data_IF_122934053329
#
_entry.id   IF_122934053329
#
_cell.length_a   1.000
_cell.length_b   1.000
_cell.length_c   1.000
_cell.angle_alpha   90.00
_cell.angle_beta   90.00
_cell.angle_gamma   90.00
#
_symmetry.space_group_name_H-M   'P 1'
#
loop_
_entity.id
_entity.type
_entity.pdbx_description
1 polymer ?
#
# COMPACT_ATOMS: atom_id res chain seq x y z
N UNK A 1 -9.98 -11.25 -6.62
CA UNK A 1 -10.10 -9.47 -5.82
C UNK A 1 -11.43 -8.71 -6.79
N UNK A 2 -12.72 -8.58 -6.25
CA UNK A 2 -13.60 -8.57 -6.99
C UNK A 2 -14.12 -7.08 -6.52
N UNK A 3 -14.05 -6.55 -5.69
CA UNK A 3 -14.26 -5.27 -5.44
C UNK A 3 -13.44 -4.35 -6.08
N UNK A 4 -13.94 -2.93 -6.95
CA UNK A 4 -13.22 -1.92 -6.93
C UNK A 4 -11.67 -1.15 -6.15
N UNK A 5 -11.92 -1.05 -4.54
CA UNK A 5 -11.18 -1.05 -3.82
C UNK A 5 -10.32 -2.23 -3.97
N UNK A 6 -10.34 -3.24 -3.61
CA UNK A 6 -9.39 -4.17 -4.31
C UNK A 6 -8.54 -4.06 -5.21
N UNK A 7 -9.17 -3.71 -6.31
CA UNK A 7 -8.07 -3.53 -7.82
C UNK A 7 -7.98 -2.08 -7.81
N UNK A 8 -8.45 -1.28 -7.13
CA UNK A 8 -7.60 0.14 -6.62
C UNK A 8 -5.92 0.10 -6.05
N UNK A 9 -6.29 -0.85 -4.86
CA UNK A 9 -4.92 -0.79 -4.25
C UNK A 9 -3.89 -1.51 -4.96
N UNK A 10 -4.76 -2.71 -5.82
CA UNK A 10 -3.56 -3.62 -6.40
C UNK A 10 -2.97 -2.08 -7.60
N UNK A 11 -3.84 -1.96 -8.12
CA UNK A 11 -3.27 -0.60 -9.16
C UNK A 11 -2.41 0.29 -8.71
N UNK A 12 -2.70 0.61 -7.57
CA UNK A 12 -1.77 1.63 -6.69
C UNK A 12 -0.34 1.55 -6.61
N UNK A 13 -0.16 -0.32 -6.02
CA UNK A 13 0.73 -0.66 -5.71
C UNK A 13 2.05 -0.69 -6.98
N UNK A 14 1.35 -1.26 -8.06
CA UNK A 14 1.72 -1.03 -8.80
C UNK A 14 2.78 -0.56 -9.76
N UNK A 15 2.52 0.96 -9.05
CA UNK A 15 2.59 2.37 -9.51
C UNK A 15 3.96 2.36 -8.97
N UNK A 16 4.51 2.08 -7.56
CA UNK A 16 5.59 2.46 -6.66
C UNK A 16 6.96 2.13 -7.43
N UNK A 17 6.87 1.37 -8.91
CA UNK A 17 8.49 1.28 -8.85
C UNK A 17 8.61 2.48 -9.99
N UNK A 18 7.70 2.98 -10.92
CA UNK A 18 7.67 3.90 -11.41
C UNK A 18 7.55 5.08 -10.88
N UNK A 19 6.92 5.49 -9.97
CA UNK A 19 7.22 6.30 -8.80
C UNK A 19 8.33 6.93 -8.27
N UNK A 20 9.02 5.69 -7.81
CA UNK A 20 10.33 5.85 -7.37
C UNK A 20 11.37 5.83 -7.93
N UNK A 21 11.32 5.57 -9.49
CA UNK A 21 12.61 5.65 -10.39
C UNK A 21 12.24 7.14 -11.05
N UNK A 22 10.94 7.57 -11.02
CA UNK A 22 10.96 9.11 -11.34
C UNK A 22 11.26 10.08 -10.34
N UNK A 23 10.62 9.59 -8.90
CA UNK A 23 11.20 10.11 -7.74
C UNK A 23 12.86 10.78 -8.13
N UNK A 24 13.07 9.39 -8.08
CA UNK A 24 15.36 9.00 -7.94
C UNK A 24 16.00 10.02 -9.22
N UNK A 25 15.36 10.07 -10.45
CA UNK A 25 15.62 10.86 -11.87
C UNK A 25 15.72 12.07 -11.45
N UNK A 26 14.35 12.74 -11.19
CA UNK A 26 14.46 14.03 -10.71
C UNK A 26 14.88 14.81 -10.18
N UNK A 27 15.47 13.98 -8.66
CA UNK A 27 15.50 14.47 -7.84
C UNK A 27 14.38 15.43 -7.22
N UNK A 28 13.38 14.44 -6.81
CA UNK A 28 11.79 14.86 -6.22
C UNK A 28 11.18 13.39 -5.24
N UNK A 29 12.08 14.17 -4.41
CA UNK A 29 11.41 13.06 -3.26
C UNK A 29 9.83 13.66 -2.42
N UNK A 30 9.62 14.40 -2.85
CA UNK A 30 8.03 14.42 -2.32
C UNK A 30 6.91 14.04 -3.14
N UNK A 31 7.19 13.24 -4.65
CA UNK A 31 6.77 11.90 -5.19
C UNK A 31 6.16 10.71 -4.35
N UNK A 32 7.51 10.25 -3.81
CA UNK A 32 7.35 9.53 -2.99
C UNK A 32 6.74 9.92 -1.74
N UNK A 33 6.67 10.70 -0.94
CA UNK A 33 5.68 10.94 0.28
C UNK A 33 4.45 11.50 -0.09
N UNK A 34 4.29 11.83 -1.24
CA UNK A 34 2.49 11.90 -1.98
C UNK A 34 1.83 10.45 -1.99
N UNK A 35 2.94 9.35 -2.79
CA UNK A 35 2.27 8.40 -3.08
C UNK A 35 2.03 7.20 -1.92
N UNK A 36 2.97 7.53 -1.10
CA UNK A 36 3.07 6.80 0.60
C UNK A 36 1.31 7.16 0.93
N UNK A 37 1.27 8.27 1.01
CA UNK A 37 0.38 9.33 1.99
C UNK A 37 -0.92 8.67 0.87
N UNK A 38 -1.13 8.66 0.02
CA UNK A 38 -2.29 8.38 -0.96
C UNK A 38 -3.01 6.62 -0.64
N UNK A 39 -1.53 5.91 -1.11
CA UNK A 39 -1.71 4.80 -1.08
C UNK A 39 -1.95 3.88 0.78
N UNK A 40 -1.72 4.87 1.51
CA UNK A 40 -1.95 4.88 3.23
C UNK A 40 -3.38 4.90 3.38
N UNK A 41 -3.41 6.32 2.48
CA UNK A 41 -5.44 6.70 2.36
C UNK A 41 -5.98 5.69 2.17
N UNK A 42 -6.16 5.03 0.72
CA UNK A 42 -6.73 3.77 -0.01
C UNK A 42 -6.76 2.57 0.71
N UNK A 43 -5.75 2.75 1.60
CA UNK A 43 -6.00 1.38 2.06
C UNK A 43 -6.89 1.15 3.52
N UNK A 44 -6.46 2.39 4.29
CA UNK A 44 -7.25 2.70 5.06
C UNK A 44 -9.33 2.73 4.97
N UNK A 45 -9.55 3.10 4.03
CA UNK A 45 -10.75 3.17 3.56
C UNK A 45 -10.73 1.29 2.96
N UNK A 46 -10.53 0.92 2.23
CA UNK A 46 -10.26 -0.26 1.87
C UNK A 46 -10.68 -1.20 3.07
N UNK A 47 -9.89 -1.13 4.14
CA UNK A 47 -9.61 -1.81 5.19
C UNK A 47 -11.13 -1.40 6.15
N UNK A 48 -11.56 -0.45 6.85
CA UNK A 48 -12.60 0.09 7.05
C UNK A 48 -13.78 -0.58 6.55
N UNK A 49 -14.19 -0.57 4.93
CA UNK A 49 -15.05 -1.50 4.24
C UNK A 49 -15.23 -2.66 4.06
N UNK A 50 -14.10 -3.39 4.49
CA UNK A 50 -14.15 -4.75 4.22
C UNK A 50 -14.02 -5.89 6.07
N UNK A 51 -14.23 -6.80 6.43
CA UNK A 51 -13.72 -7.61 7.29
C UNK A 51 -12.79 -8.49 6.63
N UNK A 52 -12.01 -8.37 7.39
CA UNK A 52 -10.24 -9.18 7.13
C UNK A 52 -10.38 -10.85 7.64
N UNK A 53 -11.08 -10.85 9.03
CA UNK A 53 -11.04 -12.37 9.62
C UNK A 53 -12.50 -12.62 9.27
N UNK A 54 -12.94 -13.78 7.90
CA UNK A 54 -13.66 -14.58 8.11
C UNK A 54 -13.30 -15.98 7.07
N UNK A 55 -14.80 -16.73 8.02
CA UNK A 55 -14.57 -18.02 7.48
C UNK A 55 -14.39 -18.70 6.27
N UNK A 56 -14.29 -17.68 5.01
CA UNK A 56 -13.96 -18.19 3.61
C UNK A 56 -11.74 -18.27 3.57
N UNK A 57 -11.85 -19.06 3.90
CA UNK A 57 -10.22 -19.03 3.58
C UNK A 57 -9.50 -18.94 2.28
N UNK A 58 -10.03 -18.84 1.40
CA UNK A 58 -9.24 -18.17 -0.11
C UNK A 58 -9.44 -16.77 0.07
N UNK A 59 -10.65 -16.21 0.63
CA UNK A 59 -10.96 -14.82 -0.16
C UNK A 59 -10.03 -14.10 1.55
N UNK A 60 -10.29 -14.86 2.73
CA UNK A 60 -9.48 -14.02 3.77
C UNK A 60 -8.27 -14.01 3.27
N UNK A 61 -7.56 -15.14 2.88
CA UNK A 61 -6.21 -15.18 2.43
C UNK A 61 -5.44 -14.33 1.67
N UNK A 62 -6.71 -13.88 0.19
CA UNK A 62 -6.50 -13.13 -0.45
C UNK A 62 -5.99 -11.61 -0.22
N UNK A 63 -7.42 -11.32 1.14
CA UNK A 63 -7.19 -10.21 1.38
C UNK A 63 -5.97 -9.59 2.15
N UNK A 64 -5.78 -10.88 3.36
CA UNK A 64 -4.53 -10.81 4.32
C UNK A 64 -2.99 -10.70 3.21
N UNK A 65 -3.17 -11.01 2.14
CA UNK A 65 -1.78 -10.96 1.22
C UNK A 65 -1.35 -9.48 0.33
N UNK A 66 -2.96 -9.13 0.19
CA UNK A 66 -2.99 -7.52 -0.30
C UNK A 66 -2.94 -6.73 0.36
N UNK A 67 -3.04 -6.97 2.24
CA UNK A 67 -2.56 -6.01 2.66
C UNK A 67 -1.37 -6.21 3.54
N UNK A 68 -0.78 -7.49 3.35
CA UNK A 68 0.77 -7.40 3.50
C UNK A 68 1.65 -6.82 1.72
N UNK A 69 1.03 -6.59 0.94
CA UNK A 69 1.92 -6.19 -0.03
C UNK A 69 1.37 -4.63 0.07
N UNK A 70 0.67 -4.44 0.56
CA UNK A 70 0.73 -2.58 0.90
C UNK A 70 1.35 -2.58 2.11
N UNK A 71 1.58 -3.02 3.43
CA UNK A 71 2.71 -3.15 4.16
C UNK A 71 3.73 -2.83 4.03
N UNK A 72 4.31 -3.83 3.05
CA UNK A 72 5.76 -4.16 2.67
C UNK A 72 6.04 -2.97 1.70
N UNK A 73 5.36 -2.39 0.97
CA UNK A 73 5.20 -1.30 0.23
C UNK A 73 5.69 0.21 0.98
N UNK A 74 4.80 0.33 1.77
CA UNK A 74 4.86 1.57 3.55
C UNK A 74 6.14 1.26 3.37
N UNK A 75 6.52 0.32 4.49
CA UNK A 75 8.06 0.00 4.91
C UNK A 75 9.18 0.63 3.96
N UNK A 76 9.14 0.65 2.87
CA UNK A 76 9.99 0.17 1.60
C UNK A 76 10.31 1.96 1.64
N UNK A 77 9.01 2.46 1.21
CA UNK A 77 8.81 3.72 1.11
C UNK A 77 9.24 4.25 2.13
N UNK A 78 8.88 4.57 3.46
CA UNK A 78 9.48 5.40 4.58
C UNK A 78 10.32 4.73 4.82
N UNK A 79 11.37 3.38 4.94
CA UNK A 79 12.76 3.38 5.43
C UNK A 79 13.50 4.29 4.11
N UNK A 80 13.20 4.81 2.45
CA UNK A 80 14.09 5.44 1.75
C UNK A 80 13.62 7.10 2.54
N UNK A 81 12.61 7.41 2.66
CA UNK A 81 12.69 8.42 3.53
C UNK A 81 12.98 8.66 4.60
N UNK A 82 13.95 8.00 5.28
CA UNK A 82 14.63 8.44 6.64
C UNK A 82 13.23 8.17 7.86
N UNK A 83 12.61 7.38 7.70
CA UNK A 83 11.21 7.75 8.65
C UNK A 83 10.79 6.05 9.46
N UNK A 84 10.88 6.28 10.25
CA UNK A 84 10.62 4.30 11.01
C UNK A 84 9.01 4.60 10.44
N UNK A 85 9.02 2.56 10.33
CA UNK A 85 7.61 1.83 10.16
C UNK A 85 7.26 1.17 11.30
N UNK A 86 6.58 1.53 12.24
CA UNK A 86 6.84 1.23 13.50
C UNK A 86 5.48 -0.15 13.40
N UNK A 87 5.64 -1.32 14.25
CA UNK A 87 4.69 -2.63 13.92
C UNK A 87 3.48 -2.19 14.69
N UNK A 88 3.73 -1.68 15.83
CA UNK A 88 2.46 -0.79 16.78
C UNK A 88 2.70 0.50 16.72
N UNK A 89 1.76 1.08 17.22
CA UNK A 89 1.37 2.78 17.12
C UNK A 89 0.97 2.70 18.39
#
# INVERSE_FOLDING_TARGET
LDTDAERDLVTALRKYPETLENAALNFEPHLLSNYLRELASDFHTYYNGHKMLIEDAQLRNARLTLSAAVRQVLANGLQLLGVSAPEQM
#
